data_IF_450961195015
#
_entry.id   IF_450961195015
#
_cell.length_a   1.000
_cell.length_b   1.000
_cell.length_c   1.000
_cell.angle_alpha   90.00
_cell.angle_beta   90.00
_cell.angle_gamma   90.00
#
_symmetry.space_group_name_H-M   'P 1'
#
loop_
_entity.id
_entity.type
_entity.pdbx_description
1 polymer ?
#
# COMPACT_ATOMS: atom_id res chain seq x y z
N UNK A 1 42.60 -36.04 -11.71
CA UNK A 1 41.60 -35.28 -12.36
C UNK A 1 41.35 -33.86 -11.86
N UNK A 2 42.35 -32.90 -11.87
CA UNK A 2 42.12 -31.17 -12.04
C UNK A 2 41.15 -30.50 -10.82
N UNK A 3 42.03 -29.74 -9.82
CA UNK A 3 42.79 -28.71 -10.38
C UNK A 3 41.61 -27.47 -9.66
N UNK A 4 42.32 -26.91 -8.71
CA UNK A 4 41.94 -25.86 -7.91
C UNK A 4 42.75 -24.80 -7.34
N UNK A 5 43.68 -23.70 -7.82
CA UNK A 5 43.36 -22.79 -8.24
C UNK A 5 43.84 -21.83 -7.01
N UNK A 6 44.62 -20.72 -6.88
CA UNK A 6 44.93 -19.93 -6.00
C UNK A 6 44.07 -18.92 -5.91
N UNK A 7 43.45 -18.28 -5.04
CA UNK A 7 42.89 -17.08 -4.66
C UNK A 7 43.25 -16.66 -3.04
N UNK A 8 44.40 -15.82 -2.89
CA UNK A 8 44.79 -15.00 -2.33
C UNK A 8 43.69 -13.64 -2.02
N UNK A 9 43.91 -13.56 -1.21
CA UNK A 9 42.52 -11.86 -0.92
C UNK A 9 43.09 -11.46 0.51
N UNK A 10 44.32 -10.57 0.62
CA UNK A 10 44.87 -9.66 1.57
C UNK A 10 43.84 -8.80 1.91
N UNK A 11 42.96 -8.62 3.11
CA UNK A 11 42.92 -7.40 3.57
C UNK A 11 43.08 -7.21 5.18
N UNK A 12 44.18 -6.69 5.28
CA UNK A 12 44.43 -5.74 6.34
C UNK A 12 43.85 -5.92 7.87
N UNK A 13 45.16 -6.05 8.99
CA UNK A 13 45.30 -5.99 10.06
C UNK A 13 45.24 -4.13 9.95
N UNK A 14 44.50 -3.61 10.99
CA UNK A 14 44.80 -2.46 11.80
C UNK A 14 45.28 -2.53 12.87
N UNK A 15 47.10 -1.95 12.91
CA UNK A 15 47.30 -1.93 13.70
C UNK A 15 47.17 -1.04 15.09
N UNK A 16 47.06 -1.63 16.28
CA UNK A 16 46.75 -0.63 17.37
C UNK A 16 47.92 -0.18 18.12
N UNK A 17 47.64 1.13 18.71
CA UNK A 17 48.15 0.94 19.88
C UNK A 17 47.74 0.78 21.46
N UNK A 18 48.18 0.04 21.90
CA UNK A 18 48.30 -0.77 23.45
C UNK A 18 48.40 0.57 24.23
N UNK A 19 47.48 0.52 25.21
CA UNK A 19 46.57 1.06 26.67
C UNK A 19 46.22 0.60 27.78
N UNK A 20 46.95 0.11 28.93
CA UNK A 20 45.92 0.19 29.79
C UNK A 20 45.47 -0.94 29.95
N UNK A 21 46.14 -2.75 30.81
CA UNK A 21 45.66 -2.82 32.12
C UNK A 21 44.03 -3.04 31.98
N UNK A 22 43.67 -4.85 31.90
CA UNK A 22 43.54 -5.54 32.78
C UNK A 22 42.72 -6.94 32.50
N UNK A 23 43.50 -7.57 32.59
CA UNK A 23 42.92 -8.79 32.91
C UNK A 23 41.60 -9.00 33.68
N UNK A 24 40.48 -9.82 33.52
CA UNK A 24 39.63 -10.34 34.34
C UNK A 24 38.45 -10.89 33.52
N UNK A 25 38.17 -11.98 33.30
CA UNK A 25 37.32 -13.25 33.86
C UNK A 25 36.22 -12.79 34.19
N UNK A 26 35.54 -13.74 33.26
CA UNK A 26 34.20 -14.24 33.76
C UNK A 26 32.85 -13.40 34.34
N UNK A 27 32.01 -13.52 33.32
CA UNK A 27 30.44 -13.67 34.00
C UNK A 27 29.67 -14.36 32.75
N UNK A 28 29.83 -15.60 33.30
CA UNK A 28 28.44 -16.22 33.56
C UNK A 28 27.28 -16.14 32.68
N UNK A 29 26.71 -16.84 31.87
CA UNK A 29 25.15 -17.70 31.76
C UNK A 29 24.83 -17.99 30.83
N UNK A 30 24.67 -19.24 30.60
CA UNK A 30 24.12 -20.28 29.77
C UNK A 30 22.86 -20.01 29.80
N UNK A 31 22.12 -19.44 28.71
CA UNK A 31 20.48 -19.38 28.17
C UNK A 31 20.57 -18.98 27.00
N UNK A 32 19.42 -20.64 26.42
CA UNK A 32 18.50 -20.31 25.36
C UNK A 32 18.98 -20.48 24.11
N UNK A 33 18.75 -21.63 22.87
CA UNK A 33 18.80 -22.31 21.82
C UNK A 33 17.67 -21.15 22.02
N UNK A 34 17.15 -19.64 20.77
CA UNK A 34 15.82 -19.45 20.15
C UNK A 34 15.80 -19.85 18.73
N UNK A 35 15.35 -21.13 19.01
CA UNK A 35 13.92 -21.31 17.72
C UNK A 35 13.75 -20.42 16.33
N UNK A 36 13.72 -20.92 15.44
CA UNK A 36 13.41 -20.89 14.31
C UNK A 36 11.92 -20.05 14.21
N UNK A 37 11.94 -19.28 14.37
CA UNK A 37 10.49 -18.06 14.94
C UNK A 37 10.92 -16.57 14.01
N UNK A 38 11.65 -16.22 13.00
CA UNK A 38 10.63 -15.40 12.45
C UNK A 38 9.31 -15.09 11.89
N UNK A 39 8.87 -13.58 12.14
CA UNK A 39 7.35 -14.13 11.28
C UNK A 39 6.99 -14.32 9.90
N UNK A 40 6.79 -15.28 10.12
CA UNK A 40 6.65 -15.81 8.05
C UNK A 40 5.08 -14.82 8.64
N UNK A 41 5.10 -13.50 7.97
CA UNK A 41 4.19 -12.40 7.44
C UNK A 41 3.86 -13.28 6.18
N UNK A 42 2.95 -14.50 6.01
CA UNK A 42 2.08 -15.14 5.26
C UNK A 42 0.48 -14.48 5.09
N UNK A 43 0.91 -13.48 5.15
CA UNK A 43 0.08 -12.49 4.92
C UNK A 43 -0.45 -11.77 3.81
N UNK A 44 -1.12 -12.81 2.58
CA UNK A 44 -1.63 -12.57 1.47
C UNK A 44 -2.89 -11.27 1.74
N UNK A 45 -2.04 -10.31 2.16
CA UNK A 45 -3.73 -9.15 2.31
C UNK A 45 -3.67 -8.86 1.18
N UNK A 46 -5.13 -9.40 1.07
CA UNK A 46 -5.78 -8.83 -0.27
C UNK A 46 -6.05 -7.24 -0.25
N UNK A 47 -4.84 -7.11 -0.83
CA UNK A 47 -4.72 -5.08 -0.65
C UNK A 47 -5.78 -4.91 -0.94
N UNK A 48 -6.32 -4.31 0.48
CA UNK A 48 -7.69 -3.23 0.32
C UNK A 48 -7.08 -1.87 -0.99
N UNK A 49 -7.86 -1.62 -1.55
CA UNK A 49 -7.87 -1.66 -3.07
C UNK A 49 -7.26 0.41 -2.37
N UNK A 50 -7.95 0.53 -1.47
CA UNK A 50 -7.39 2.03 -0.64
C UNK A 50 -6.74 1.60 0.75
N UNK A 51 -5.96 1.69 1.21
CA UNK A 51 -5.21 2.04 2.32
C UNK A 51 -5.89 3.22 3.13
N UNK A 52 -7.18 3.13 4.08
CA UNK A 52 -7.32 3.84 4.73
C UNK A 52 -8.58 3.51 5.39
N UNK A 53 -9.38 4.20 6.05
CA UNK A 53 -10.64 4.38 6.66
C UNK A 53 -11.79 4.58 6.12
N UNK A 54 -13.40 3.42 5.76
CA UNK A 54 -14.09 3.75 5.19
C UNK A 54 -14.65 4.65 5.30
N UNK A 55 -15.27 5.40 4.30
CA UNK A 55 -15.86 6.70 4.90
C UNK A 55 -17.09 7.22 4.62
N UNK A 56 -17.79 6.67 3.38
CA UNK A 56 -19.18 6.71 2.75
C UNK A 56 -19.10 5.51 1.46
N UNK A 57 -20.41 5.35 1.17
CA UNK A 57 -20.13 4.32 0.04
C UNK A 57 -21.75 4.78 -0.77
N UNK A 58 -21.65 5.09 -2.08
CA UNK A 58 -22.41 5.84 -2.30
C UNK A 58 -22.99 4.76 -3.93
N UNK A 59 -23.74 4.42 -3.73
CA UNK A 59 -24.80 3.52 -4.47
C UNK A 59 -25.47 3.34 -5.14
N UNK A 60 -25.84 3.06 -6.58
CA UNK A 60 -26.75 3.11 -7.81
C UNK A 60 -27.28 2.26 -8.29
N UNK A 61 -27.79 1.70 -9.01
CA UNK A 61 -28.54 0.40 -9.95
C UNK A 61 -27.55 -0.45 -10.19
N UNK A 62 -26.32 -0.21 -10.95
CA UNK A 62 -25.66 -0.58 -11.62
C UNK A 62 -24.03 -1.14 -10.56
N UNK A 63 -23.97 -0.48 -9.80
CA UNK A 63 -22.60 -0.33 -8.97
C UNK A 63 -22.79 0.44 -7.41
N UNK A 64 -21.56 0.43 -7.17
CA UNK A 64 -21.57 1.20 -5.89
C UNK A 64 -19.86 1.79 -6.18
N UNK A 65 -20.12 3.25 -5.29
CA UNK A 65 -18.46 3.52 -5.50
C UNK A 65 -18.52 3.63 -3.75
N UNK A 66 -17.00 3.89 -3.48
CA UNK A 66 -16.79 3.24 -2.31
C UNK A 66 -15.62 4.35 -1.87
N UNK A 67 -15.57 5.21 -1.22
CA UNK A 67 -14.74 6.09 -0.90
C UNK A 67 -14.01 6.21 0.67
N UNK A 68 -12.68 6.11 0.66
CA UNK A 68 -12.22 6.16 1.62
C UNK A 68 -11.03 7.55 2.02
N UNK A 69 -10.50 7.72 3.25
CA UNK A 69 -9.58 8.78 3.63
C UNK A 69 -8.29 7.91 4.86
N UNK A 70 -7.42 8.75 4.67
CA UNK A 70 -6.38 8.64 5.24
C UNK A 70 -5.29 9.35 4.77
N UNK A 71 -4.98 10.09 6.05
CA UNK A 71 -3.79 11.20 6.50
C UNK A 71 -4.24 12.28 5.58
N UNK A 72 -5.21 13.13 5.54
CA UNK A 72 -5.79 14.40 4.42
C UNK A 72 -5.67 13.70 2.66
N UNK A 73 -5.70 12.46 2.44
CA UNK A 73 -5.71 11.88 0.86
C UNK A 73 -7.18 11.16 1.24
N UNK A 74 -7.95 11.01 -0.03
CA UNK A 74 -9.17 10.41 -0.37
C UNK A 74 -9.12 9.65 -1.83
N UNK A 75 -8.90 8.08 -1.42
CA UNK A 75 -9.27 7.15 -2.22
C UNK A 75 -10.27 6.66 -3.01
N UNK A 76 -10.93 6.28 -4.10
CA UNK A 76 -12.76 5.88 -4.20
C UNK A 76 -11.88 4.74 -4.87
N UNK A 77 -13.00 4.29 -5.52
CA UNK A 77 -13.40 2.53 -5.86
C UNK A 77 -14.40 2.60 -6.46
N UNK A 78 -15.09 2.28 -7.80
CA UNK A 78 -16.25 1.68 -8.30
C UNK A 78 -16.29 0.81 -8.52
N UNK A 79 -16.89 -0.08 -8.05
CA UNK A 79 -17.65 -1.98 -7.89
C UNK A 79 -18.73 -2.27 -8.54
N UNK A 80 -18.77 -3.02 -9.62
CA UNK A 80 -19.62 -3.59 -10.13
C UNK A 80 -21.06 -4.10 -9.48
N UNK A 81 -22.36 -3.96 -9.60
CA UNK A 81 -22.80 -4.83 -8.92
C UNK A 81 -23.05 -6.03 -9.03
N UNK A 82 -22.89 -6.44 -10.45
CA UNK A 82 -22.67 -7.79 -11.27
C UNK A 82 -21.49 -7.86 -12.07
N UNK A 83 -21.00 -8.44 -11.31
CA UNK A 83 -19.74 -8.60 -12.21
C UNK A 83 -20.06 -10.35 -13.51
N UNK A 84 -18.78 -10.37 -14.45
CA UNK A 84 -18.63 -11.22 -15.58
C UNK A 84 -18.74 -10.44 -16.60
N UNK A 85 -19.61 -9.63 -17.35
CA UNK A 85 -19.29 -8.69 -18.56
C UNK A 85 -18.04 -7.67 -18.46
N UNK A 86 -18.02 -7.77 -19.70
CA UNK A 86 -16.74 -6.08 -19.52
C UNK A 86 -17.29 -4.84 -19.60
N UNK A 87 -17.70 -4.03 -18.84
CA UNK A 87 -18.47 -3.02 -18.65
C UNK A 87 -17.44 -1.54 -18.62
N UNK A 88 -17.88 -1.09 -19.45
CA UNK A 88 -17.40 0.62 -19.08
C UNK A 88 -17.52 0.99 -17.85
N UNK A 89 -16.22 1.12 -17.17
CA UNK A 89 -16.44 1.78 -15.55
C UNK A 89 -15.37 3.26 -15.84
N UNK A 90 -16.11 3.91 -14.76
CA UNK A 90 -15.28 5.31 -14.48
C UNK A 90 -15.37 5.50 -13.06
N UNK A 91 -13.92 5.75 -12.31
CA UNK A 91 -14.34 6.84 -11.14
C UNK A 91 -13.40 8.15 -11.21
N UNK A 92 -13.73 8.99 -10.68
CA UNK A 92 -12.99 10.37 -10.88
C UNK A 92 -13.55 11.04 -9.48
N UNK A 93 -11.72 11.40 -8.86
CA UNK A 93 -11.93 12.48 -7.26
C UNK A 93 -11.49 13.68 -8.15
N UNK A 94 -12.21 14.62 -6.91
CA UNK A 94 -11.79 15.69 -7.69
C UNK A 94 -11.65 16.55 -6.18
N UNK A 95 -10.36 17.12 -5.92
CA UNK A 95 -10.21 17.86 -4.81
C UNK A 95 -10.64 19.35 -5.01
N UNK A 96 -11.39 20.33 -4.00
CA UNK A 96 -11.66 21.50 -4.67
C UNK A 96 -10.31 22.50 -5.06
N UNK A 97 -10.57 23.25 -6.05
CA UNK A 97 -8.96 23.86 -6.40
C UNK A 97 -8.29 23.49 -7.01
N UNK A 98 -7.88 21.88 -7.45
CA UNK A 98 -7.39 20.83 -8.15
C UNK A 98 -7.83 20.14 -8.81
N UNK A 99 -6.91 19.95 -10.39
CA UNK A 99 -7.34 18.90 -11.45
C UNK A 99 -7.78 17.74 -10.72
N UNK A 100 -9.27 17.20 -11.40
CA UNK A 100 -9.57 15.63 -11.45
C UNK A 100 -9.13 15.06 -11.91
N UNK A 101 -8.65 13.70 -11.23
CA UNK A 101 -8.23 12.59 -11.29
C UNK A 101 -9.23 11.42 -11.84
N UNK A 102 -9.07 10.74 -12.87
CA UNK A 102 -9.97 9.78 -12.56
C UNK A 102 -9.37 8.33 -13.48
N UNK A 103 -9.64 7.41 -13.35
CA UNK A 103 -9.37 6.30 -14.03
C UNK A 103 -10.94 6.02 -15.12
N UNK A 104 -10.79 5.54 -16.55
CA UNK A 104 -11.92 5.08 -16.97
C UNK A 104 -11.20 4.10 -17.93
N UNK A 105 -12.17 3.11 -17.82
CA UNK A 105 -11.93 1.88 -18.94
C UNK A 105 -12.82 0.90 -19.00
N UNK A 106 -12.71 -0.49 -19.51
CA UNK A 106 -13.45 -1.67 -19.55
C UNK A 106 -12.91 -2.50 -18.71
N UNK A 107 -14.26 -2.67 -17.87
CA UNK A 107 -13.38 -3.41 -16.80
C UNK A 107 -14.54 -4.71 -16.47
N UNK A 108 -14.56 -5.64 -15.33
CA UNK A 108 -15.24 -6.95 -15.51
C UNK A 108 -15.58 -6.66 -13.71
N UNK A 109 -15.04 -5.98 -12.78
CA UNK A 109 -14.69 -5.76 -11.65
C UNK A 109 -15.33 -4.96 -10.80
N UNK A 110 -14.20 -4.00 -11.08
CA UNK A 110 -13.94 -2.36 -10.37
C UNK A 110 -13.00 -1.41 -11.31
N UNK A 111 -13.57 -0.26 -11.38
CA UNK A 111 -12.10 0.82 -11.91
C UNK A 111 -11.76 1.50 -10.97
N UNK A 112 -10.23 1.94 -10.93
CA UNK A 112 -9.92 2.50 -9.51
C UNK A 112 -8.93 1.20 -9.22
N UNK A 113 -7.91 1.76 -8.02
CA UNK A 113 -7.83 2.87 -7.13
C UNK A 113 -7.49 4.30 -7.80
N UNK A 114 -8.48 5.02 -7.43
CA UNK A 114 -7.82 6.88 -7.38
C UNK A 114 -7.65 7.58 -6.26
N UNK A 115 -6.61 7.85 -5.92
CA UNK A 115 -6.41 8.63 -4.97
C UNK A 115 -5.72 10.18 -4.98
N UNK A 116 -6.36 11.35 -4.47
CA UNK A 116 -6.03 11.95 -4.17
C UNK A 116 -6.01 12.72 -3.03
N UNK A 117 -4.52 13.87 -2.69
CA UNK A 117 -4.42 14.61 -1.73
C UNK A 117 -5.59 15.77 -1.57
N UNK A 118 -6.48 15.65 -0.31
CA UNK A 118 -7.54 16.82 -0.42
C UNK A 118 -7.31 17.72 0.59
N UNK A 119 -6.17 17.14 1.78
CA UNK A 119 -6.20 17.92 2.89
C UNK A 119 -7.09 18.53 3.88
N UNK A 120 -7.78 19.46 3.76
CA UNK A 120 -8.98 19.93 4.46
C UNK A 120 -9.98 20.63 3.71
N UNK A 121 -9.46 20.17 1.95
CA UNK A 121 -10.20 20.63 0.69
C UNK A 121 -11.56 19.94 0.98
N UNK A 122 -13.00 20.09 0.51
CA UNK A 122 -13.86 18.93 0.29
C UNK A 122 -13.77 18.25 -1.29
N UNK A 123 -14.15 17.29 -1.32
CA UNK A 123 -13.93 16.67 -2.73
C UNK A 123 -15.35 16.22 -3.22
N UNK A 124 -15.16 15.93 -4.43
CA UNK A 124 -16.12 15.42 -5.56
C UNK A 124 -15.64 14.29 -5.88
N UNK A 125 -16.96 13.36 -5.78
CA UNK A 125 -16.35 12.16 -6.64
C UNK A 125 -17.53 11.89 -7.67
N UNK A 126 -16.95 11.12 -8.43
CA UNK A 126 -17.90 10.64 -9.25
C UNK A 126 -17.35 8.98 -9.93
N UNK A 127 -18.45 8.41 -9.81
CA UNK A 127 -18.66 6.32 -9.76
C UNK A 127 -19.16 6.51 -11.33
N UNK A 128 -18.99 5.58 -12.13
CA UNK A 128 -20.25 5.01 -13.38
C UNK A 128 -19.91 3.57 -13.52
N UNK A 129 -20.77 2.85 -14.34
CA UNK A 129 -20.83 1.51 -14.62
C UNK A 129 -21.90 1.16 -16.12
N UNK A 130 -21.01 1.21 -16.70
CA UNK A 130 -22.20 0.92 -18.13
C UNK A 130 -22.77 2.43 -18.48
N UNK A 131 -24.43 2.23 -18.52
CA UNK A 131 -25.00 3.78 -18.77
C UNK A 131 -25.50 4.68 -17.34
N UNK A 132 -25.10 3.87 -15.99
CA UNK A 132 -25.68 4.44 -14.81
C UNK A 132 -24.27 5.02 -14.16
N UNK A 133 -24.39 6.30 -13.20
CA UNK A 133 -23.26 6.90 -12.51
C UNK A 133 -24.39 7.64 -11.03
N UNK A 134 -23.34 7.94 -10.34
CA UNK A 134 -23.17 8.97 -9.24
C UNK A 134 -22.04 9.90 -9.13
N UNK A 135 -22.73 10.88 -8.84
CA UNK A 135 -21.72 12.15 -8.54
C UNK A 135 -22.37 13.06 -7.09
N UNK A 136 -20.91 13.36 -6.61
CA UNK A 136 -21.70 13.97 -5.42
C UNK A 136 -21.81 15.68 -5.39
N UNK A 137 -21.94 15.77 -4.55
CA UNK A 137 -21.18 17.53 -4.70
C UNK A 137 -20.58 17.54 -3.68
N UNK A 138 -19.65 18.85 -3.05
CA UNK A 138 -18.59 18.92 -2.48
C UNK A 138 -19.17 18.19 -1.30
N UNK A 139 -18.13 17.05 -0.38
CA UNK A 139 -18.23 16.51 0.95
C UNK A 139 -16.72 16.30 0.97
N UNK A 140 -16.42 15.60 2.05
CA UNK A 140 -15.47 15.27 2.88
C UNK A 140 -15.06 16.82 3.47
N UNK A 141 -15.40 17.67 3.11
CA UNK A 141 -14.74 19.18 4.17
C UNK A 141 -14.78 18.52 5.79
#
# INVERSE_FOLDING_TARGET
MRGQGLGEGDIRTPGGPRRGLASALSVLVAAALLVLGGPTVTGAQAASQCGGHHVRTLRFETGRTVLYKNNGYVCAVTYAKRTGARRTMTVSVQARGNRAVADKGRYTRHAGPVTVHAGHRCVRVKGSVGTKSVRTGWILC
#
